data_IF_832814571622
#
_entry.id   IF_832814571622
#
_cell.length_a   1.000
_cell.length_b   1.000
_cell.length_c   1.000
_cell.angle_alpha   90.00
_cell.angle_beta   90.00
_cell.angle_gamma   90.00
#
_symmetry.space_group_name_H-M   'P 1'
#
loop_
_entity.id
_entity.type
_entity.pdbx_description
1 polymer ?
#
# COMPACT_ATOMS: atom_id res chain seq x y z
N UNK A 1 8.05 -39.77 -26.17
CA UNK A 1 7.81 -38.52 -25.25
C UNK A 1 8.95 -38.45 -24.33
N UNK A 2 9.74 -37.60 -24.29
CA UNK A 2 10.82 -37.03 -22.99
C UNK A 2 10.22 -36.80 -22.06
N UNK A 3 9.82 -37.33 -20.97
CA UNK A 3 9.28 -37.08 -19.23
C UNK A 3 9.61 -35.77 -18.57
N UNK A 4 10.87 -34.97 -19.58
CA UNK A 4 11.12 -33.43 -19.41
C UNK A 4 10.69 -32.90 -20.04
N UNK A 5 10.38 -32.56 -21.22
CA UNK A 5 9.94 -32.01 -21.85
C UNK A 5 8.30 -31.54 -20.83
N UNK A 6 7.91 -33.02 -20.57
CA UNK A 6 6.47 -33.08 -19.99
C UNK A 6 6.48 -32.41 -19.16
N UNK A 7 7.39 -32.30 -18.23
CA UNK A 7 7.60 -31.75 -16.95
C UNK A 7 7.83 -30.49 -16.72
N UNK A 8 8.54 -29.70 -17.98
CA UNK A 8 9.17 -28.58 -18.25
C UNK A 8 7.61 -27.79 -18.67
N UNK A 9 6.84 -28.26 -19.91
CA UNK A 9 6.03 -28.08 -20.17
C UNK A 9 4.71 -27.80 -19.04
N UNK A 10 4.72 -28.52 -18.05
CA UNK A 10 3.75 -28.94 -16.80
C UNK A 10 3.85 -27.33 -15.99
N UNK A 11 5.12 -27.13 -15.99
CA UNK A 11 5.88 -25.90 -15.24
C UNK A 11 5.37 -24.96 -15.98
N UNK A 12 5.52 -24.74 -17.24
CA UNK A 12 5.67 -23.64 -18.35
C UNK A 12 3.87 -23.40 -17.84
N UNK A 13 3.05 -24.14 -17.70
CA UNK A 13 1.29 -24.09 -17.89
C UNK A 13 1.11 -22.70 -16.57
N UNK A 14 1.61 -22.95 -15.89
CA UNK A 14 1.82 -22.22 -14.08
C UNK A 14 2.52 -20.56 -14.39
N UNK A 15 3.31 -20.22 -15.63
CA UNK A 15 3.97 -19.21 -15.53
C UNK A 15 3.32 -18.18 -16.46
N UNK A 16 3.92 -16.85 -16.61
CA UNK A 16 3.27 -15.60 -17.38
C UNK A 16 3.83 -16.36 -18.37
N UNK A 17 2.56 -15.87 -19.48
CA UNK A 17 3.25 -15.74 -21.20
C UNK A 17 4.18 -15.23 -21.34
N UNK A 18 4.27 -14.14 -20.99
CA UNK A 18 5.71 -13.38 -21.61
C UNK A 18 7.29 -14.04 -21.32
N UNK A 19 7.12 -14.80 -19.82
CA UNK A 19 8.48 -14.88 -19.78
C UNK A 19 8.64 -16.68 -19.46
N UNK A 20 7.41 -17.56 -20.14
CA UNK A 20 7.34 -18.65 -20.39
C UNK A 20 8.40 -19.34 -20.72
N UNK A 21 8.30 -18.95 -22.31
CA UNK A 21 9.78 -19.63 -23.24
C UNK A 21 11.05 -19.33 -22.59
N UNK A 22 10.96 -18.48 -22.12
CA UNK A 22 12.91 -18.46 -21.63
C UNK A 22 12.97 -19.21 -20.33
N UNK A 23 12.19 -19.28 -19.24
CA UNK A 23 12.04 -19.55 -18.20
C UNK A 23 12.56 -21.70 -18.66
N UNK A 24 11.44 -21.79 -19.36
CA UNK A 24 10.92 -23.16 -19.87
C UNK A 24 12.46 -24.09 -20.67
N UNK A 25 13.09 -22.97 -21.16
CA UNK A 25 14.22 -23.08 -21.97
C UNK A 25 15.81 -23.56 -21.31
N UNK A 26 15.69 -22.55 -20.16
CA UNK A 26 16.38 -22.54 -18.93
C UNK A 26 16.44 -23.56 -18.78
N UNK A 27 15.51 -24.17 -17.71
CA UNK A 27 14.92 -25.21 -16.82
C UNK A 27 14.79 -26.70 -17.43
N UNK A 28 14.95 -26.58 -19.09
CA UNK A 28 15.19 -28.14 -19.91
C UNK A 28 16.62 -28.01 -19.69
N UNK A 29 17.35 -26.46 -19.95
CA UNK A 29 19.16 -27.19 -19.90
C UNK A 29 19.73 -27.35 -18.81
N UNK A 30 18.83 -27.05 -17.60
CA UNK A 30 19.57 -27.41 -16.43
C UNK A 30 19.11 -28.61 -16.18
N UNK A 31 18.03 -29.30 -16.23
CA UNK A 31 17.62 -30.52 -15.77
C UNK A 31 18.26 -31.74 -16.74
N UNK A 32 18.58 -31.13 -17.93
CA UNK A 32 19.39 -31.98 -18.78
C UNK A 32 21.43 -32.14 -18.22
N UNK A 33 21.06 -31.03 -17.95
CA UNK A 33 22.79 -30.53 -17.06
C UNK A 33 22.67 -31.76 -15.78
N UNK A 34 21.79 -31.81 -15.04
CA UNK A 34 21.97 -32.45 -13.83
C UNK A 34 21.29 -34.00 -14.28
N UNK A 35 21.05 -34.62 -15.33
CA UNK A 35 20.71 -35.70 -15.28
C UNK A 35 21.86 -36.23 -16.22
N UNK A 36 22.75 -35.78 -17.15
CA UNK A 36 24.04 -36.13 -17.31
C UNK A 36 25.11 -36.20 -16.75
N UNK A 37 25.16 -35.58 -15.37
CA UNK A 37 25.69 -35.53 -14.35
C UNK A 37 25.72 -36.89 -13.32
N UNK A 38 24.29 -37.13 -13.11
CA UNK A 38 24.14 -38.34 -12.26
C UNK A 38 24.25 -39.41 -13.67
N UNK A 39 24.12 -39.44 -14.73
CA UNK A 39 24.47 -40.74 -15.21
C UNK A 39 26.22 -40.66 -15.94
N UNK A 40 26.97 -39.88 -15.65
CA UNK A 40 28.18 -39.72 -15.67
C UNK A 40 28.59 -40.45 -14.32
N UNK A 41 28.32 -39.66 -13.04
CA UNK A 41 28.26 -40.57 -11.81
C UNK A 41 28.07 -41.95 -11.51
N UNK A 42 26.49 -41.98 -12.21
CA UNK A 42 26.45 -43.69 -12.25
C UNK A 42 27.43 -44.83 -13.31
N UNK A 43 28.19 -44.15 -14.25
CA UNK A 43 28.57 -44.77 -15.15
C UNK A 43 27.68 -45.79 -15.97
N UNK A 44 26.58 -44.89 -15.96
CA UNK A 44 25.35 -45.76 -16.89
C UNK A 44 24.65 -44.85 -17.45
N UNK A 45 24.12 -44.96 -19.06
CA UNK A 45 23.28 -44.38 -19.47
C UNK A 45 21.87 -43.86 -18.54
N UNK A 46 21.64 -42.75 -19.04
CA UNK A 46 20.25 -42.35 -17.96
C UNK A 46 19.05 -42.84 -18.42
N UNK A 47 18.44 -43.63 -17.45
CA UNK A 47 17.49 -44.20 -17.50
C UNK A 47 16.38 -43.82 -17.13
N UNK A 48 14.72 -44.00 -17.25
CA UNK A 48 13.68 -43.65 -16.64
C UNK A 48 13.72 -43.62 -14.95
N UNK A 49 14.53 -44.45 -14.74
CA UNK A 49 14.08 -44.40 -13.08
C UNK A 49 15.36 -43.08 -12.34
N UNK A 50 16.23 -42.71 -13.15
CA UNK A 50 16.93 -42.08 -12.79
C UNK A 50 16.39 -40.29 -13.03
N UNK A 51 15.68 -40.24 -14.24
CA UNK A 51 14.45 -39.40 -14.62
C UNK A 51 13.47 -39.18 -13.54
N UNK A 52 12.80 -40.08 -13.11
CA UNK A 52 12.14 -39.93 -11.74
C UNK A 52 12.24 -39.40 -10.79
N UNK A 53 13.57 -40.27 -10.26
CA UNK A 53 14.03 -39.61 -8.93
C UNK A 53 14.61 -38.21 -8.86
N UNK A 54 15.40 -37.87 -10.22
CA UNK A 54 15.61 -36.18 -10.53
C UNK A 54 14.52 -35.45 -10.26
N UNK A 55 13.26 -35.59 -11.51
CA UNK A 55 12.13 -34.82 -11.07
C UNK A 55 11.53 -34.77 -9.65
N UNK A 56 11.37 -36.37 -9.26
CA UNK A 56 10.98 -36.26 -7.97
C UNK A 56 11.60 -34.86 -6.75
N UNK A 57 12.95 -35.44 -6.66
CA UNK A 57 13.44 -34.33 -6.01
C UNK A 57 13.95 -32.90 -6.57
N UNK A 58 13.82 -32.66 -7.65
CA UNK A 58 13.28 -30.90 -8.07
C UNK A 58 12.16 -30.36 -7.73
N UNK A 59 11.18 -31.36 -7.45
CA UNK A 59 10.23 -31.22 -6.78
C UNK A 59 8.64 -31.08 -7.95
N UNK A 60 7.65 -30.41 -6.81
CA UNK A 60 5.96 -30.94 -7.57
C UNK A 60 6.30 -29.33 -8.53
N UNK A 61 5.92 -29.48 -10.29
CA UNK A 61 5.33 -28.40 -11.02
C UNK A 61 5.10 -26.93 -10.66
N UNK A 62 3.80 -26.82 -9.68
CA UNK A 62 3.40 -25.85 -9.32
C UNK A 62 4.56 -25.10 -8.05
N UNK A 63 5.02 -25.75 -7.65
CA UNK A 63 6.25 -25.52 -6.53
C UNK A 63 7.47 -24.71 -7.38
N UNK A 64 7.91 -25.27 -8.03
CA UNK A 64 8.70 -24.63 -8.99
C UNK A 64 8.41 -23.24 -9.62
N UNK A 65 7.05 -23.58 -10.26
CA UNK A 65 6.82 -22.35 -10.92
C UNK A 65 6.50 -21.36 -10.07
N UNK A 66 6.10 -21.27 -9.48
CA UNK A 66 6.09 -20.40 -7.54
C UNK A 66 7.26 -19.93 -7.24
N UNK A 67 8.82 -20.63 -7.74
CA UNK A 67 10.12 -20.06 -7.59
C UNK A 67 10.22 -19.17 -8.51
N UNK A 68 9.83 -18.71 -9.28
CA UNK A 68 9.90 -17.93 -10.67
C UNK A 68 9.07 -17.24 -11.08
N UNK A 69 8.24 -17.10 -10.32
CA UNK A 69 6.61 -15.86 -10.25
C UNK A 69 7.07 -15.11 -9.40
N UNK A 70 7.04 -13.45 -9.66
CA UNK A 70 7.38 -12.31 -9.02
C UNK A 70 6.36 -12.06 -7.46
N UNK A 71 7.13 -12.18 -6.06
CA UNK A 71 6.18 -11.99 -5.07
C UNK A 71 5.49 -10.75 -5.54
N UNK A 72 3.89 -10.95 -5.60
CA UNK A 72 2.96 -10.50 -5.30
C UNK A 72 2.20 -9.77 -4.05
N UNK A 73 2.87 -8.39 -3.90
CA UNK A 73 2.41 -7.58 -2.71
C UNK A 73 1.39 -6.74 -2.66
N UNK A 74 0.89 -6.48 -1.97
CA UNK A 74 -0.50 -5.40 -2.08
C UNK A 74 0.02 -4.32 -1.72
N UNK A 75 1.13 -3.83 -0.57
CA UNK A 75 1.86 -3.06 -0.72
C UNK A 75 3.58 -3.82 -0.38
N UNK A 76 4.55 -3.36 -1.33
CA UNK A 76 5.53 -4.03 -1.40
C UNK A 76 6.92 -3.77 -0.68
N UNK A 77 7.66 -4.16 0.00
CA UNK A 77 8.33 -3.40 0.78
C UNK A 77 8.94 -2.34 0.95
N UNK A 78 9.05 -2.00 -0.46
CA UNK A 78 9.85 -0.52 -1.04
C UNK A 78 8.89 0.55 -0.18
N UNK A 79 7.84 0.40 -0.32
CA UNK A 79 6.64 1.47 0.26
C UNK A 79 6.23 1.12 1.21
N UNK A 80 6.25 -0.21 1.87
CA UNK A 80 5.67 -0.03 3.31
C UNK A 80 6.20 0.70 4.21
N UNK A 81 7.17 1.07 4.56
CA UNK A 81 7.94 2.57 5.56
C UNK A 81 6.91 3.44 5.41
N UNK A 82 6.85 4.15 3.92
CA UNK A 82 6.20 5.39 4.06
C UNK A 82 4.23 5.41 4.04
N UNK A 83 3.82 4.03 4.20
CA UNK A 83 2.61 3.21 4.44
C UNK A 83 2.42 3.47 5.61
N UNK A 84 3.93 3.25 6.27
CA UNK A 84 3.43 2.57 7.88
C UNK A 84 3.50 4.58 8.95
N UNK A 85 4.55 4.93 7.95
CA UNK A 85 4.57 6.34 8.18
C UNK A 85 3.29 7.23 8.53
N UNK A 86 2.23 7.43 7.25
CA UNK A 86 1.15 7.51 7.26
C UNK A 86 0.01 7.37 7.79
N UNK A 87 -0.04 6.22 7.80
CA UNK A 87 -1.02 5.41 9.04
C UNK A 87 -0.70 5.97 10.33
N UNK A 88 0.48 5.94 10.91
CA UNK A 88 0.75 6.58 11.89
C UNK A 88 0.85 7.83 12.54
N UNK A 89 0.89 8.49 10.99
CA UNK A 89 0.51 10.02 11.83
C UNK A 89 -0.87 10.65 11.52
N UNK A 90 -1.49 9.69 10.32
CA UNK A 90 -3.29 10.09 10.32
C UNK A 90 -3.94 9.65 11.66
N UNK A 91 -3.82 8.20 11.69
CA UNK A 91 -4.21 7.56 13.17
C UNK A 91 -4.03 8.60 14.40
N UNK A 92 -2.41 9.14 14.76
CA UNK A 92 -2.60 10.09 15.72
C UNK A 92 -3.53 11.12 15.55
N UNK A 93 -3.21 11.94 14.43
CA UNK A 93 -4.32 12.95 14.56
C UNK A 93 -5.85 12.77 14.85
N UNK A 94 -6.15 11.52 14.10
CA UNK A 94 -7.79 10.96 14.35
C UNK A 94 -8.05 10.97 15.74
N UNK A 95 -7.07 9.91 16.41
CA UNK A 95 -7.36 9.85 17.88
C UNK A 95 -7.01 11.70 18.70
N UNK A 96 -6.07 12.31 18.26
CA UNK A 96 -6.49 13.79 19.02
C UNK A 96 -7.61 14.32 19.00
N UNK A 97 -8.26 14.89 17.80
CA UNK A 97 -9.74 15.41 17.24
C UNK A 97 -10.62 14.35 17.68
N UNK A 98 -10.61 13.19 17.59
CA UNK A 98 -11.73 12.27 18.48
C UNK A 98 -11.85 12.08 20.17
N UNK A 99 -10.59 12.54 20.87
CA UNK A 99 -10.54 13.22 22.33
C UNK A 99 -11.01 14.43 22.38
N UNK A 100 -10.37 15.05 21.42
CA UNK A 100 -11.30 16.89 21.64
C UNK A 100 -12.56 17.12 21.42
N UNK A 101 -13.08 16.26 20.14
CA UNK A 101 -14.29 16.21 20.27
C UNK A 101 -15.49 15.11 20.98
N UNK A 102 -14.84 14.48 22.13
CA UNK A 102 -15.43 13.81 22.86
C UNK A 102 -15.34 14.70 24.09
N UNK A 103 -13.55 15.59 23.84
CA UNK A 103 -14.30 16.45 25.51
C UNK A 103 -15.34 17.30 25.43
N UNK A 104 -15.54 18.13 24.30
CA UNK A 104 -16.61 19.33 23.62
C UNK A 104 -17.70 18.65 24.28
N UNK A 105 -18.37 17.02 23.03
CA UNK A 105 -19.47 16.99 23.58
C UNK A 105 -19.85 16.29 25.14
N UNK A 106 -19.21 15.69 25.76
CA UNK A 106 -19.25 16.04 27.13
C UNK A 106 -19.33 17.39 27.92
N UNK A 107 -18.74 18.34 28.04
CA UNK A 107 -18.77 19.41 28.01
C UNK A 107 -20.01 20.60 27.82
N UNK A 108 -20.89 20.33 26.45
CA UNK A 108 -21.78 20.56 25.97
C UNK A 108 -23.16 19.75 26.62
N UNK A 109 -22.86 19.03 26.96
CA UNK A 109 -24.26 18.01 27.24
C UNK A 109 -24.88 17.76 28.43
N UNK A 110 -24.00 18.54 29.66
CA UNK A 110 -24.26 18.32 30.84
C UNK A 110 -24.53 16.71 31.85
N UNK A 111 -23.32 16.09 32.02
CA UNK A 111 -23.97 14.79 31.70
C UNK A 111 -24.46 14.16 33.03
N UNK A 112 -25.34 13.15 32.72
CA UNK A 112 -25.69 12.43 33.87
C UNK A 112 -25.01 11.08 33.32
N UNK A 113 -24.85 9.98 34.38
CA UNK A 113 -24.40 9.00 34.19
C UNK A 113 -24.47 8.27 33.44
N UNK A 114 -25.85 7.98 33.13
CA UNK A 114 -26.29 7.39 32.18
C UNK A 114 -26.18 7.88 30.65
N UNK A 115 -26.36 9.32 30.33
CA UNK A 115 -25.70 9.85 29.43
C UNK A 115 -24.39 9.91 28.92
N UNK A 116 -23.39 10.01 29.82
CA UNK A 116 -22.29 9.72 29.34
C UNK A 116 -21.76 8.33 29.10
N UNK A 117 -22.44 7.00 29.67
CA UNK A 117 -22.11 6.06 28.60
C UNK A 117 -22.86 5.87 27.39
N UNK A 118 -23.36 6.00 27.09
CA UNK A 118 -24.27 6.24 25.57
C UNK A 118 -23.28 7.24 24.96
N UNK A 119 -23.32 8.35 25.70
CA UNK A 119 -22.25 9.60 24.42
C UNK A 119 -20.58 8.36 24.19
N UNK A 120 -20.01 7.83 24.86
CA UNK A 120 -18.57 7.31 25.28
C UNK A 120 -18.98 6.03 24.14
N UNK A 121 -20.15 5.30 24.19
CA UNK A 121 -20.71 4.27 23.06
C UNK A 121 -21.03 4.75 21.62
N UNK A 122 -21.38 5.74 21.35
CA UNK A 122 -21.28 6.39 20.31
C UNK A 122 -20.47 6.97 19.89
N UNK A 123 -19.57 7.17 20.50
CA UNK A 123 -18.07 8.18 20.32
C UNK A 123 -17.31 7.16 19.63
N UNK A 124 -17.31 6.05 20.43
CA UNK A 124 -16.22 4.69 19.88
C UNK A 124 -16.83 4.40 18.78
N UNK A 125 -17.97 3.74 18.45
CA UNK A 125 -18.40 3.67 17.44
C UNK A 125 -17.93 4.29 15.97
N UNK A 126 -18.21 5.83 16.16
CA UNK A 126 -18.04 6.65 14.90
C UNK A 126 -16.93 6.91 14.75
N UNK A 127 -15.64 6.96 15.84
CA UNK A 127 -14.75 6.87 16.02
C UNK A 127 -13.71 5.46 14.84
N UNK A 128 -14.65 4.17 15.41
CA UNK A 128 -14.04 3.13 14.93
C UNK A 128 -14.93 2.66 13.38
N UNK A 129 -15.89 3.48 12.97
CA UNK A 129 -16.28 3.42 11.77
C UNK A 129 -15.61 4.12 10.69
N UNK A 130 -15.07 6.07 11.17
CA UNK A 130 -14.18 6.97 10.70
C UNK A 130 -12.65 5.79 10.39
N UNK A 131 -12.37 5.21 11.46
CA UNK A 131 -10.59 4.39 11.39
C UNK A 131 -10.44 3.70 10.01
N UNK A 132 -11.75 2.35 10.41
CA UNK A 132 -11.52 1.77 9.29
C UNK A 132 -11.62 2.17 8.18
N UNK A 133 -12.55 3.69 7.75
CA UNK A 133 -12.95 4.17 6.32
C UNK A 133 -11.57 4.72 5.90
N UNK A 134 -10.63 5.12 6.89
CA UNK A 134 -9.83 6.19 6.40
C UNK A 134 -8.54 4.89 6.26
N UNK A 135 -8.46 3.97 7.11
CA UNK A 135 -7.30 3.09 7.17
C UNK A 135 -7.68 2.11 5.40
N UNK A 136 -9.20 2.12 5.00
CA UNK A 136 -9.41 1.08 4.14
C UNK A 136 -9.09 2.38 2.41
N UNK A 137 -9.37 3.61 2.29
CA UNK A 137 -8.57 4.95 1.67
C UNK A 137 -6.91 4.61 1.65
N UNK A 138 -6.54 4.57 2.61
CA UNK A 138 -5.01 4.26 2.49
C UNK A 138 -4.81 3.35 1.94
N UNK A 139 -5.06 2.05 2.46
CA UNK A 139 -5.18 1.22 1.81
C UNK A 139 -5.24 1.18 0.23
N UNK A 140 -6.21 1.62 -0.26
CA UNK A 140 -6.54 1.58 -1.64
C UNK A 140 -5.68 2.52 -2.44
N UNK A 141 -4.93 3.84 -2.58
CA UNK A 141 -4.62 4.28 -2.57
C UNK A 141 -2.84 3.75 -2.81
N UNK A 142 -2.47 3.06 -1.65
CA UNK A 142 -0.96 2.24 -1.31
C UNK A 142 -1.06 1.20 -2.58
N UNK A 143 -2.21 0.83 -2.76
CA UNK A 143 -2.40 -0.38 -3.37
C UNK A 143 -2.25 -0.26 -5.20
N UNK A 144 -2.97 0.84 -5.53
CA UNK A 144 -2.73 1.73 -6.76
C UNK A 144 -1.37 2.06 -6.92
N UNK A 145 -1.05 2.73 -5.73
CA UNK A 145 0.33 3.17 -5.68
C UNK A 145 1.41 1.93 -6.45
N UNK A 146 1.54 0.99 -5.46
CA UNK A 146 2.31 -0.46 -5.74
C UNK A 146 1.77 -0.82 -7.43
N UNK A 147 0.59 -0.63 -8.27
CA UNK A 147 0.64 -1.38 -9.11
C UNK A 147 0.93 -0.13 -10.16
N UNK A 148 0.78 0.96 -10.41
CA UNK A 148 1.18 1.92 -10.94
C UNK A 148 2.67 2.14 -11.26
N UNK A 149 3.01 2.27 -10.08
CA UNK A 149 4.95 2.90 -9.90
C UNK A 149 5.49 1.42 -10.37
N UNK A 150 6.43 2.33 -11.42
CA UNK A 150 7.60 0.93 -11.85
C UNK A 150 8.50 0.77 -10.43
N UNK A 151 8.82 -0.48 -10.81
CA UNK A 151 9.92 -0.95 -9.88
C UNK A 151 11.24 -0.12 -10.12
N UNK A 152 11.34 0.28 -11.11
CA UNK A 152 13.04 1.46 -11.14
C UNK A 152 13.14 2.49 -10.77
N UNK A 153 11.76 2.79 -10.47
CA UNK A 153 11.81 4.18 -9.72
C UNK A 153 11.66 4.09 -8.25
N UNK A 154 11.38 3.53 -7.57
CA UNK A 154 11.45 2.46 -6.20
C UNK A 154 13.03 1.98 -5.70
N UNK A 155 14.18 1.89 -6.72
CA UNK A 155 14.92 0.93 -6.53
C UNK A 155 16.11 2.71 -6.08
N UNK A 156 15.74 3.42 -7.18
CA UNK A 156 17.02 4.52 -7.38
C UNK A 156 17.65 5.19 -5.96
N UNK A 157 16.83 5.08 -5.01
CA UNK A 157 18.02 5.53 -3.20
C UNK A 157 18.50 4.75 -2.96
N UNK A 158 18.35 3.19 -2.95
CA UNK A 158 19.00 1.99 -2.36
C UNK A 158 20.40 1.55 -3.70
N UNK A 159 19.92 1.64 -5.31
CA UNK A 159 20.96 1.16 -6.07
C UNK A 159 22.16 2.18 -6.58
N UNK A 160 22.41 3.45 -5.78
CA UNK A 160 23.19 4.36 -6.50
C UNK A 160 24.87 3.93 -5.88
N UNK A 161 25.42 3.48 -6.65
CA UNK A 161 26.35 2.81 -6.63
C UNK A 161 27.32 3.10 -5.28
N UNK A 162 27.31 2.29 -4.50
CA UNK A 162 27.91 2.49 -3.24
C UNK A 162 29.54 2.46 -3.27
N UNK A 163 29.83 3.82 -3.11
CA UNK A 163 31.43 4.03 -3.51
C UNK A 163 31.95 3.95 -1.95
N UNK A 164 32.84 2.89 -1.65
CA UNK A 164 33.67 2.86 -0.10
C UNK A 164 33.69 4.77 0.48
N UNK A 165 34.37 5.32 -0.53
CA UNK A 165 34.81 6.72 -0.79
C UNK A 165 33.81 7.60 0.05
N UNK A 166 32.60 7.45 -0.35
CA UNK A 166 31.22 8.30 0.28
C UNK A 166 31.13 7.89 1.44
N UNK A 167 32.11 7.52 2.65
CA UNK A 167 31.48 7.27 4.02
C UNK A 167 32.87 8.10 4.77
N UNK A 168 33.54 9.03 3.70
CA UNK A 168 34.72 10.20 3.93
C UNK A 168 34.06 11.56 3.62
N UNK A 169 32.83 11.11 3.06
CA UNK A 169 32.05 12.93 2.51
C UNK A 169 31.07 13.02 4.04
N UNK A 170 31.55 13.75 4.30
CA UNK A 170 30.40 14.65 5.70
C UNK A 170 29.90 15.51 5.05
N UNK A 171 29.20 15.25 3.72
CA UNK A 171 28.25 16.27 2.99
C UNK A 171 26.58 16.00 4.09
N UNK A 172 25.90 17.40 4.36
CA UNK A 172 25.02 17.16 4.91
C UNK A 172 23.75 16.67 3.92
N UNK A 173 22.96 15.36 4.42
CA UNK A 173 22.26 14.83 3.21
C UNK A 173 21.82 15.87 2.01
N UNK A 174 22.12 15.78 1.11
CA UNK A 174 21.36 16.15 -0.06
C UNK A 174 19.87 15.73 0.05
N UNK A 175 18.99 15.58 0.67
CA UNK A 175 17.39 14.55 0.25
C UNK A 175 16.83 15.12 -0.71
N UNK A 176 17.26 15.59 -1.74
CA UNK A 176 16.18 15.92 -2.76
C UNK A 176 15.58 13.81 -2.84
N UNK A 177 15.03 13.68 -2.24
CA UNK A 177 13.82 12.58 -2.37
C UNK A 177 12.86 12.43 -3.22
N UNK A 178 12.69 11.59 -3.89
CA UNK A 178 11.66 11.38 -5.09
C UNK A 178 10.31 11.55 -4.41
N UNK A 179 9.76 12.05 -2.99
CA UNK A 179 8.65 12.29 -2.40
C UNK A 179 7.92 13.34 -2.92
N UNK A 180 8.59 14.92 -3.43
CA UNK A 180 7.83 15.68 -3.72
C UNK A 180 6.95 16.00 -4.53
N UNK A 181 6.94 15.32 -5.88
CA UNK A 181 5.71 15.26 -6.72
C UNK A 181 4.88 13.93 -6.58
N UNK A 182 5.12 12.74 -6.35
CA UNK A 182 4.41 12.08 -5.99
C UNK A 182 3.71 11.89 -4.31
N UNK A 183 3.98 12.93 -3.43
CA UNK A 183 3.55 13.11 -2.27
C UNK A 183 2.72 14.29 -2.57
N UNK A 184 2.71 15.01 -3.79
CA UNK A 184 1.80 16.06 -3.97
C UNK A 184 0.68 15.76 -4.87
N UNK A 185 0.90 14.64 -5.64
CA UNK A 185 -0.23 13.92 -6.15
C UNK A 185 -1.30 13.47 -5.03
N UNK A 186 -0.64 12.64 -4.18
CA UNK A 186 -1.09 12.22 -3.14
C UNK A 186 -1.91 13.00 -2.27
N UNK A 187 -1.19 13.73 -1.93
CA UNK A 187 -2.01 15.05 -0.89
C UNK A 187 -2.84 15.70 -1.61
N UNK A 188 -3.04 15.81 -2.79
CA UNK A 188 -3.94 16.22 -3.83
C UNK A 188 -5.02 15.37 -3.84
N UNK A 189 -4.85 14.29 -4.22
CA UNK A 189 -5.77 13.17 -4.40
C UNK A 189 -6.41 13.29 -2.83
N UNK A 190 -5.86 13.31 -2.36
CA UNK A 190 -6.45 13.03 -0.77
C UNK A 190 -6.97 14.04 -0.54
N UNK A 191 -6.88 15.65 -0.98
CA UNK A 191 -7.85 17.07 -0.83
C UNK A 191 -8.98 16.60 -1.74
N UNK A 192 -8.49 15.82 -2.80
CA UNK A 192 -10.33 15.59 -3.35
C UNK A 192 -10.96 14.85 -2.88
N UNK A 193 -10.51 13.36 -1.87
CA UNK A 193 -11.80 12.74 -1.42
C UNK A 193 -12.52 13.55 -0.21
N UNK A 194 -11.38 13.96 0.58
CA UNK A 194 -11.63 15.30 1.54
C UNK A 194 -12.60 15.94 1.18
N UNK A 195 -12.67 16.70 0.24
CA UNK A 195 -13.63 17.49 -0.49
C UNK A 195 -14.74 17.23 -0.72
N UNK A 196 -14.49 15.76 -1.55
CA UNK A 196 -15.94 15.36 -1.79
C UNK A 196 -16.89 14.53 -0.96
N UNK A 197 -16.11 14.34 0.21
CA UNK A 197 -16.75 12.91 0.91
C UNK A 197 -17.29 13.99 2.60
N UNK A 198 -16.37 14.81 2.56
CA UNK A 198 -16.69 16.13 3.61
C UNK A 198 -16.69 17.39 3.32
N UNK A 199 -17.88 17.51 2.34
CA UNK A 199 -18.39 18.79 2.15
C UNK A 199 -18.84 19.57 3.51
N UNK A 200 -19.00 19.27 4.24
CA UNK A 200 -19.61 19.95 5.31
C UNK A 200 -18.32 20.70 6.03
N UNK A 201 -17.20 20.42 5.66
CA UNK A 201 -15.92 21.14 6.29
C UNK A 201 -15.55 22.09 5.45
N UNK A 202 -16.60 22.60 4.42
CA UNK A 202 -15.95 23.78 3.74
C UNK A 202 -17.37 24.52 2.76
N UNK A 203 -17.76 25.31 3.77
CA UNK A 203 -19.34 26.01 3.32
C UNK A 203 -18.80 27.06 2.94
N UNK A 204 -18.97 27.33 1.63
CA UNK A 204 -19.11 28.96 0.72
C UNK A 204 -20.31 29.48 1.15
N UNK A 205 -20.11 31.35 1.54
CA UNK A 205 -21.15 31.70 1.67
C UNK A 205 -20.80 33.04 0.97
N UNK A 206 -22.05 33.53 0.90
CA UNK A 206 -22.16 34.81 -0.01
C UNK A 206 -22.85 35.80 0.48
N UNK A 207 -22.35 36.60 1.06
CA UNK A 207 -22.55 37.95 2.48
C UNK A 207 -23.20 38.61 2.04
N UNK A 208 -24.15 39.19 1.82
CA UNK A 208 -25.14 40.41 1.74
C UNK A 208 -24.24 41.67 1.03
N UNK A 209 -23.12 41.61 1.36
CA UNK A 209 -21.99 42.91 1.14
C UNK A 209 -20.85 42.51 0.79
N UNK A 210 -21.27 41.52 -0.53
CA UNK A 210 -21.05 41.09 -2.43
C UNK A 210 -19.43 40.17 -1.68
N UNK A 211 -18.94 39.60 -0.63
CA UNK A 211 -18.00 39.48 -0.36
C UNK A 211 -18.18 37.73 0.24
N UNK A 212 -17.21 36.83 -0.31
CA UNK A 212 -16.97 35.67 -0.42
C UNK A 212 -15.93 35.53 1.10
N UNK A 213 -16.84 34.63 1.76
CA UNK A 213 -16.04 33.91 2.54
C UNK A 213 -15.96 32.53 3.11
N UNK A 214 -15.17 32.05 3.06
CA UNK A 214 -14.84 30.48 3.92
C UNK A 214 -15.27 30.61 5.99
N UNK A 215 -16.25 29.85 5.79
CA UNK A 215 -16.31 29.71 7.60
C UNK A 215 -16.63 28.02 7.83
N UNK A 216 -15.90 27.79 8.89
CA UNK A 216 -16.49 26.82 9.47
C UNK A 216 -17.89 26.10 10.04
N UNK A 217 -18.32 25.45 10.45
CA UNK A 217 -20.05 25.10 11.02
C UNK A 217 -20.13 25.90 12.31
N UNK A 218 -19.22 26.46 12.60
CA UNK A 218 -19.19 27.28 14.16
C UNK A 218 -19.12 28.57 14.22
N UNK A 219 -19.12 29.47 13.35
CA UNK A 219 -19.60 30.96 12.90
C UNK A 219 -20.76 31.25 12.54
N UNK A 220 -21.24 30.21 11.64
CA UNK A 220 -22.98 31.06 11.12
C UNK A 220 -23.95 30.84 12.20
N UNK A 221 -24.00 29.96 13.10
CA UNK A 221 -24.66 30.21 14.32
C UNK A 221 -25.39 31.17 15.20
N UNK A 222 -23.44 32.57 15.23
CA UNK A 222 -23.23 33.75 15.58
C UNK A 222 -24.15 34.78 15.05
N UNK A 223 -23.85 34.50 13.90
CA UNK A 223 -24.29 35.89 12.98
C UNK A 223 -25.78 36.42 12.56
N UNK A 224 -26.61 35.04 12.34
CA UNK A 224 -28.04 34.95 11.75
C UNK A 224 -28.78 35.53 12.92
N UNK A 225 -28.64 35.50 14.09
CA UNK A 225 -29.92 35.07 15.38
C UNK A 225 -30.18 36.68 15.51
N UNK A 226 -29.70 37.82 15.20
CA UNK A 226 -29.77 39.32 15.99
C UNK A 226 -29.93 40.12 14.84
N UNK A 227 -30.79 39.80 13.72
CA UNK A 227 -31.65 41.26 12.73
C UNK A 227 -33.19 40.64 13.29
N UNK A 228 -33.80 42.08 13.87
CA UNK A 228 -34.78 41.84 14.30
C UNK A 228 -35.95 41.93 13.14
N UNK A 229 -36.90 41.50 13.19
CA UNK A 229 -38.39 41.30 12.06
C UNK A 229 -38.50 42.77 12.36
N UNK A 230 -38.47 43.46 11.52
CA UNK A 230 -39.02 45.00 11.33
C UNK A 230 -41.04 44.28 10.34
N UNK A 231 -41.89 44.34 11.07
CA UNK A 231 -43.17 44.06 10.56
C UNK A 231 -43.75 45.10 10.18
#
# INVERSE_FOLDING_TARGET
MNLIDTYVSEVGRHLPQKSRADIEAEMRSVLEDMLDERSKKAGKPADDEMVFDLLKEYGAPEKVAASYLPERHLIGPQLFPLFMLVVKIVFSVLGIMALIGFGIAVATTGVTSQAFLELLGKSILQAAGGAIQVFGNIVLVFAILQRVLPASELKDEESREWEPRSLLKITPPDRVGIPGPVFEILLNFAAILVFNFYPQLFNFGYSANSLWFIASSEITKHQIGSAPLLS
#
